data_IF_849326058970
#
_entry.id   IF_849326058970
#
_cell.length_a   1.000
_cell.length_b   1.000
_cell.length_c   1.000
_cell.angle_alpha   90.00
_cell.angle_beta   90.00
_cell.angle_gamma   90.00
#
_symmetry.space_group_name_H-M   'P 1'
#
loop_
_entity.id
_entity.type
_entity.pdbx_description
1 polymer ?
#
# COMPACT_ATOMS: atom_id res chain seq x y z
N UNK A 1 5.25 11.02 -3.77
CA UNK A 1 5.75 9.40 -3.58
C UNK A 1 4.25 8.04 -4.25
N UNK A 2 4.86 7.22 -4.95
CA UNK A 2 3.61 6.03 -4.44
C UNK A 2 3.83 5.12 -4.15
N UNK A 3 3.36 4.43 -3.48
CA UNK A 3 3.65 3.28 -2.77
C UNK A 3 2.40 1.69 -2.96
N UNK A 4 3.30 0.92 -3.24
CA UNK A 4 2.05 -0.26 -3.52
C UNK A 4 2.44 -1.50 -2.48
N UNK A 5 0.84 -1.49 -1.63
CA UNK A 5 1.03 -2.76 -0.15
C UNK A 5 1.07 -3.64 -1.04
N UNK A 6 1.61 -4.60 0.08
CA UNK A 6 1.80 -5.92 -0.39
C UNK A 6 0.44 -6.71 0.22
N UNK A 7 0.60 -8.22 -0.76
CA UNK A 7 1.17 -8.39 -2.11
C UNK A 7 0.98 -8.06 -3.07
N UNK A 8 1.96 -7.44 -3.89
CA UNK A 8 1.77 -6.66 -4.92
C UNK A 8 1.30 -6.99 -6.43
N UNK A 9 -0.11 -7.07 -6.29
CA UNK A 9 -0.94 -8.06 -7.39
C UNK A 9 -1.21 -6.84 -8.56
N UNK A 10 -0.95 -7.66 -9.83
CA UNK A 10 -0.83 -7.12 -11.20
C UNK A 10 -1.89 -6.34 -11.34
N UNK A 11 -3.08 -6.05 -10.79
CA UNK A 11 -4.14 -4.67 -11.01
C UNK A 11 -3.52 -3.45 -10.29
N UNK A 12 -2.83 -3.38 -9.15
CA UNK A 12 -2.28 -2.51 -8.32
C UNK A 12 -0.80 -2.58 -9.08
N UNK A 13 -0.15 -3.33 -9.46
CA UNK A 13 1.14 -2.99 -10.33
C UNK A 13 0.84 -1.65 -11.51
N UNK A 14 -0.10 -2.29 -12.43
CA UNK A 14 -1.11 -1.76 -13.64
C UNK A 14 -1.24 -0.57 -13.12
N UNK A 15 -1.96 0.10 -12.52
CA UNK A 15 -2.34 1.52 -12.07
C UNK A 15 -1.20 2.24 -11.05
N UNK A 16 0.10 1.55 -10.54
CA UNK A 16 0.75 2.32 -10.26
C UNK A 16 1.57 2.75 -11.52
N UNK A 17 1.83 2.12 -12.37
CA UNK A 17 2.17 2.13 -13.39
C UNK A 17 1.75 3.30 -14.53
N UNK A 18 0.25 3.55 -14.46
CA UNK A 18 -0.75 4.39 -14.80
C UNK A 18 0.00 5.82 -14.69
N UNK A 19 -0.46 5.99 -13.03
CA UNK A 19 0.37 7.17 -12.41
C UNK A 19 1.50 7.43 -12.89
N UNK A 20 2.59 6.17 -12.55
CA UNK A 20 3.75 7.03 -12.85
C UNK A 20 3.93 7.78 -14.17
N UNK A 21 3.31 6.80 -14.81
CA UNK A 21 3.53 7.62 -16.69
C UNK A 21 2.50 8.83 -16.69
N UNK A 22 1.71 8.77 -16.21
CA UNK A 22 0.80 10.41 -16.15
C UNK A 22 1.61 11.36 -15.53
N UNK A 23 2.95 11.19 -14.22
CA UNK A 23 3.49 12.53 -14.09
C UNK A 23 2.67 12.48 -12.61
N UNK A 24 2.57 11.79 -11.83
CA UNK A 24 1.63 11.96 -10.49
C UNK A 24 3.28 11.62 -9.43
N UNK A 25 4.07 11.39 -9.87
CA UNK A 25 5.56 10.89 -9.09
C UNK A 25 6.47 10.61 -9.83
N UNK A 26 7.88 11.00 -9.52
CA UNK A 26 9.08 9.63 -10.18
C UNK A 26 9.46 8.67 -9.69
N UNK A 27 8.90 8.38 -7.67
CA UNK A 27 9.53 7.73 -7.33
C UNK A 27 8.46 6.67 -6.26
N UNK A 28 8.51 5.60 -7.02
CA UNK A 28 7.87 3.88 -6.76
C UNK A 28 7.96 3.17 -5.56
N UNK A 29 7.81 3.24 -4.25
CA UNK A 29 7.53 1.95 -3.57
C UNK A 29 6.58 1.14 -4.09
N UNK A 30 7.45 -0.57 -3.88
CA UNK A 30 6.57 -1.50 -3.85
C UNK A 30 7.03 -2.39 -2.66
N UNK A 31 5.90 -3.12 -1.84
CA UNK A 31 6.09 -3.55 -0.60
C UNK A 31 6.29 -5.37 -1.51
N UNK A 32 7.77 -6.02 -1.17
CA UNK A 32 7.31 -6.86 -1.98
C UNK A 32 7.60 -8.35 -1.16
N UNK A 33 7.86 -9.22 -0.49
CA UNK A 33 7.28 -10.28 0.62
C UNK A 33 8.59 -11.30 -0.20
N UNK A 34 9.45 -11.49 0.58
CA UNK A 34 10.64 -13.03 0.41
C UNK A 34 9.87 -13.77 0.17
N UNK A 35 8.54 -14.31 0.56
CA UNK A 35 7.72 -15.46 0.31
C UNK A 35 6.80 -15.58 -0.81
N UNK A 36 6.45 -16.83 -1.14
CA UNK A 36 5.73 -16.67 -2.85
C UNK A 36 6.66 -15.78 -3.75
N UNK A 37 7.44 -16.68 -4.62
CA UNK A 37 8.26 -16.51 -5.91
C UNK A 37 7.55 -15.34 -6.67
N UNK A 38 6.03 -15.43 -7.35
CA UNK A 38 5.41 -14.40 -7.52
C UNK A 38 5.14 -12.72 -7.00
N UNK A 39 5.37 -12.74 -5.90
CA UNK A 39 5.47 -11.35 -5.14
C UNK A 39 6.52 -11.02 -4.67
N UNK A 40 8.07 -11.66 -4.79
CA UNK A 40 9.10 -11.37 -4.50
C UNK A 40 9.57 -10.29 -6.13
N UNK A 41 10.55 -9.60 -5.37
CA UNK A 41 10.94 -8.35 -5.95
C UNK A 41 11.71 -8.95 -7.59
N UNK A 42 12.33 -10.14 -7.37
CA UNK A 42 13.05 -11.02 -8.82
C UNK A 42 11.51 -11.26 -9.26
N UNK A 43 10.42 -11.54 -9.03
CA UNK A 43 9.06 -11.74 -10.00
C UNK A 43 8.26 -10.69 -10.37
N UNK A 44 8.73 -9.33 -10.21
CA UNK A 44 8.10 -8.52 -10.65
C UNK A 44 8.98 -7.63 -11.64
N UNK A 45 8.48 -7.69 -12.49
CA UNK A 45 9.44 -6.29 -14.12
C UNK A 45 9.51 -5.69 -13.51
N UNK A 46 9.17 -4.68 -12.38
CA UNK A 46 9.02 -2.93 -12.38
C UNK A 46 10.14 -3.44 -11.12
N UNK A 47 10.65 -3.84 -10.37
CA UNK A 47 11.71 -4.08 -9.66
C UNK A 47 13.24 -4.79 -10.51
N UNK A 48 12.87 -5.56 -11.43
CA UNK A 48 13.83 -5.97 -12.57
C UNK A 48 14.62 -5.18 -13.58
N UNK A 49 13.52 -4.17 -14.07
CA UNK A 49 13.93 -4.10 -15.41
C UNK A 49 13.90 -2.44 -15.07
N UNK A 50 15.55 -1.75 -15.61
CA UNK A 50 15.06 -0.43 -15.41
C UNK A 50 14.20 0.49 -15.76
N UNK A 51 13.42 1.20 -15.10
CA UNK A 51 12.46 1.91 -15.44
C UNK A 51 12.97 3.50 -15.90
N UNK A 52 11.96 4.38 -15.98
CA UNK A 52 12.21 6.11 -16.46
C UNK A 52 11.86 6.92 -14.92
N UNK A 53 11.94 5.82 -14.11
CA UNK A 53 11.19 6.51 -13.05
C UNK A 53 11.76 5.97 -12.01
N UNK A 54 12.22 6.11 -10.38
CA UNK A 54 12.77 5.55 -9.65
C UNK A 54 11.59 4.87 -8.68
N UNK A 55 12.44 3.16 -8.67
CA UNK A 55 11.81 1.55 -8.21
C UNK A 55 12.45 1.01 -6.93
N UNK A 56 11.72 1.54 -5.81
CA UNK A 56 11.97 0.87 -4.63
C UNK A 56 11.67 -0.70 -4.31
N UNK A 57 11.97 -1.41 -4.14
CA UNK A 57 11.35 -2.56 -3.47
C UNK A 57 11.80 -3.22 -2.71
N UNK A 58 10.80 -3.21 -1.55
CA UNK A 58 11.49 -4.03 -0.03
C UNK A 58 9.93 -4.71 0.52
N UNK A 59 10.84 -5.41 1.49
CA UNK A 59 10.05 -5.89 2.40
C UNK A 59 9.97 -5.46 3.85
N UNK A 60 8.80 -4.91 3.78
CA UNK A 60 8.68 -4.23 5.16
C UNK A 60 8.59 -5.37 6.04
N UNK A 61 9.38 -4.93 7.83
CA UNK A 61 9.20 -6.02 8.62
C UNK A 61 8.48 -5.27 9.84
N UNK A 62 7.40 -6.12 10.38
CA UNK A 62 6.64 -6.97 9.92
C UNK A 62 6.01 -6.97 8.42
N UNK A 63 5.75 -7.96 7.70
CA UNK A 63 5.14 -8.01 6.87
C UNK A 63 3.31 -7.66 6.71
N UNK A 64 3.22 -6.58 7.30
CA UNK A 64 1.50 -6.50 7.51
C UNK A 64 1.58 -4.75 7.14
N UNK A 65 -0.05 -4.40 6.99
CA UNK A 65 -0.08 -3.36 6.74
C UNK A 65 0.49 -1.68 7.81
N UNK A 66 0.47 -2.51 9.05
CA UNK A 66 1.11 -1.68 10.19
C UNK A 66 2.63 -1.33 9.85
N UNK A 67 3.41 -2.70 9.39
CA UNK A 67 5.03 -2.47 9.02
C UNK A 67 5.11 -1.85 7.43
N UNK A 68 4.30 -1.79 7.03
CA UNK A 68 4.40 -1.67 5.24
C UNK A 68 4.18 0.28 6.02
N UNK A 69 3.42 0.78 6.32
CA UNK A 69 3.09 2.29 6.90
C UNK A 69 4.75 2.27 7.76
N UNK A 70 4.93 1.64 8.51
CA UNK A 70 6.37 1.96 9.39
C UNK A 70 7.65 2.50 8.36
N UNK A 71 7.58 1.36 7.66
CA UNK A 71 9.01 1.69 6.20
C UNK A 71 8.85 2.83 5.86
N UNK A 72 7.37 3.18 5.15
CA UNK A 72 6.94 4.41 4.22
C UNK A 72 7.26 5.64 5.34
N UNK A 73 7.14 5.44 6.59
CA UNK A 73 7.38 6.29 6.96
C UNK A 73 9.10 6.74 6.93
N UNK A 74 9.40 5.95 7.62
CA UNK A 74 11.19 5.81 7.49
C UNK A 74 11.64 6.43 6.59
N UNK A 75 11.32 5.49 5.40
CA UNK A 75 11.93 6.30 4.25
C UNK A 75 11.77 7.37 3.79
N UNK A 76 10.57 7.91 3.93
CA UNK A 76 9.89 9.10 3.76
C UNK A 76 10.80 10.29 4.65
N UNK A 77 11.58 9.54 6.12
CA UNK A 77 12.60 10.67 6.53
C UNK A 77 13.50 10.61 5.70
N UNK A 78 13.97 9.65 5.54
CA UNK A 78 15.52 9.26 4.80
C UNK A 78 15.41 10.15 3.54
N UNK A 79 14.54 10.25 2.78
CA UNK A 79 14.15 10.96 1.77
C UNK A 79 13.96 12.55 1.58
N UNK A 80 13.20 13.03 2.27
CA UNK A 80 12.54 14.15 2.54
C UNK A 80 11.13 13.77 1.56
N UNK A 81 10.38 13.03 1.60
CA UNK A 81 8.89 13.28 1.25
C UNK A 81 7.98 13.35 2.00
N UNK A 82 7.21 14.30 2.04
CA UNK A 82 5.95 14.57 2.68
C UNK A 82 4.48 14.18 1.65
N UNK A 83 4.75 13.88 0.90
CA UNK A 83 3.34 13.42 0.26
C UNK A 83 3.66 11.80 -0.50
N UNK A 84 2.29 11.40 0.23
CA UNK A 84 2.10 9.87 -0.74
C UNK A 84 1.19 9.65 -1.19
N UNK A 85 0.97 8.69 -2.59
CA UNK A 85 -0.19 7.90 -2.66
C UNK A 85 -0.07 6.38 -2.66
N UNK A 86 -1.07 5.94 -1.52
CA UNK A 86 -0.83 4.56 -1.38
C UNK A 86 -1.99 3.22 -2.30
N UNK A 87 -1.45 2.78 -2.84
CA UNK A 87 -2.20 1.48 -3.91
C UNK A 87 -2.34 0.23 -2.71
N UNK A 88 -3.65 0.51 -2.44
CA UNK A 88 -4.17 -1.38 -1.49
C UNK A 88 -5.25 -1.94 -2.26
N UNK A 89 -5.82 -3.28 -1.72
CA UNK A 89 -7.11 -3.65 -2.02
C UNK A 89 -7.96 -2.77 -0.99
N UNK A 90 -9.30 -3.13 -1.97
CA UNK A 90 -10.51 -1.94 -1.25
C UNK A 90 -10.84 -3.05 0.12
N UNK A 91 -10.59 -4.22 0.52
CA UNK A 91 -10.77 -4.15 2.25
C UNK A 91 -9.61 -3.76 3.10
N UNK A 92 -8.53 -3.26 2.67
CA UNK A 92 -7.50 -2.99 3.00
C UNK A 92 -7.61 -1.35 3.53
N UNK A 93 -8.26 -0.89 2.71
CA UNK A 93 -8.45 0.69 2.90
C UNK A 93 -8.23 1.11 4.24
N UNK A 94 -9.54 1.09 4.81
CA UNK A 94 -9.90 1.50 6.21
C UNK A 94 -8.38 1.16 7.23
N UNK A 95 -8.40 -0.29 7.30
CA UNK A 95 -6.71 -0.34 7.94
C UNK A 95 -5.63 0.44 7.27
N UNK A 96 -4.90 0.81 6.15
CA UNK A 96 -4.25 1.31 5.74
C UNK A 96 -4.58 3.14 6.13
N UNK A 97 -5.53 3.51 6.19
CA UNK A 97 -5.96 5.03 6.92
C UNK A 97 -5.84 4.82 8.27
N UNK A 98 -6.06 4.07 8.70
CA UNK A 98 -5.90 3.95 10.25
C UNK A 98 -4.53 3.93 10.65
N UNK A 99 -3.52 3.43 9.94
CA UNK A 99 -2.11 3.60 10.28
C UNK A 99 -1.15 4.88 9.74
N UNK A 100 -2.02 5.10 8.69
CA UNK A 100 -1.29 6.26 8.09
C UNK A 100 -1.79 7.58 9.00
N UNK A 101 -2.53 7.84 9.53
CA UNK A 101 -2.97 8.49 10.91
C UNK A 101 -2.37 8.56 11.37
N UNK A 102 -1.50 7.28 12.23
CA UNK A 102 -1.20 7.08 13.24
C UNK A 102 0.39 7.55 13.39
N UNK A 103 0.91 6.84 12.10
CA UNK A 103 2.53 6.61 11.70
C UNK A 103 3.20 7.09 10.86
N UNK A 104 2.30 7.36 10.10
CA UNK A 104 2.92 8.51 8.55
C UNK A 104 2.63 10.00 8.86
N UNK A 105 4.03 10.79 8.97
CA UNK A 105 3.92 12.23 9.39
C UNK A 105 3.69 13.55 8.21
N UNK A 106 3.37 12.44 7.06
CA UNK A 106 3.34 13.13 5.76
C UNK A 106 1.53 13.58 5.45
N UNK A 107 1.20 13.68 4.17
CA UNK A 107 0.12 13.88 3.51
C UNK A 107 -0.18 12.71 2.68
N UNK A 108 -0.89 11.56 3.12
CA UNK A 108 -1.33 10.63 2.48
C UNK A 108 -2.68 10.44 1.66
N UNK A 109 -2.72 9.97 0.42
CA UNK A 109 -4.01 9.33 0.10
C UNK A 109 -3.78 8.10 -0.20
N UNK A 110 -4.90 7.15 -0.18
CA UNK A 110 -5.46 5.42 -0.69
C UNK A 110 -6.39 6.10 -1.29
N UNK A 111 -5.79 4.96 -2.62
CA UNK A 111 -6.19 4.80 -3.68
C UNK A 111 -6.08 2.70 -3.59
N UNK A 112 -7.44 2.74 -4.27
CA UNK A 112 -7.30 1.27 -4.66
C UNK A 112 -7.89 0.42 -5.92
N UNK A 113 -7.25 -0.70 -6.31
CA UNK A 113 -8.08 -1.56 -7.65
C UNK A 113 -9.27 -2.34 -7.12
N UNK A 114 -9.80 -2.01 -8.36
CA UNK A 114 -11.52 -2.20 -8.51
C UNK A 114 -11.57 -3.77 -8.66
N UNK A 115 -10.49 -4.31 -8.74
CA UNK A 115 -10.41 -6.10 -8.62
C UNK A 115 -11.68 -6.69 -8.40
N UNK A 116 -12.77 -7.64 -9.08
CA UNK A 116 -13.74 -7.86 -9.00
C UNK A 116 -14.32 -8.46 -7.95
N UNK A 117 -15.13 -8.14 -6.99
CA UNK A 117 -15.88 -8.48 -5.61
C UNK A 117 -16.95 -9.46 -5.80
N UNK A 118 -17.69 -10.53 -5.91
CA UNK A 118 -18.48 -11.27 -5.97
C UNK A 118 -19.70 -10.04 -5.47
N UNK A 119 -21.21 -10.19 -6.17
CA UNK A 119 -22.51 -9.59 -5.93
C UNK A 119 -22.80 -9.88 -4.32
N UNK A 120 -22.45 -10.98 -3.68
CA UNK A 120 -23.20 -11.71 -2.35
C UNK A 120 -21.91 -10.50 -1.02
N UNK A 121 -20.83 -9.83 -1.93
CA UNK A 121 -19.89 -9.69 -1.15
C UNK A 121 -20.15 -7.87 -0.66
N UNK A 122 -21.02 -7.06 -1.87
CA UNK A 122 -21.17 -5.86 -1.81
C UNK A 122 -22.36 -5.36 -0.58
N UNK A 123 -23.16 -6.34 -0.29
CA UNK A 123 -24.62 -6.03 0.70
C UNK A 123 -23.46 -6.38 1.94
N UNK A 124 -22.82 -7.20 2.34
CA UNK A 124 -22.09 -7.91 3.72
C UNK A 124 -20.95 -6.67 3.97
N UNK A 125 -20.42 -5.71 2.43
CA UNK A 125 -19.65 -4.60 3.23
C UNK A 125 -20.28 -3.41 3.49
N UNK A 126 -21.66 -3.04 2.58
CA UNK A 126 -22.41 -2.25 3.20
C UNK A 126 -22.78 -1.97 5.45
N UNK A 127 -22.64 -3.49 5.00
CA UNK A 127 -23.00 -3.46 7.05
C UNK A 127 -22.18 -3.62 7.67
N UNK A 128 -21.19 -3.87 7.34
CA UNK A 128 -19.53 -4.04 7.70
C UNK A 128 -18.99 -3.00 7.81
N UNK A 129 -19.52 -1.83 7.24
CA UNK A 129 -18.85 -0.39 7.36
C UNK A 129 -19.39 0.48 8.67
N UNK A 130 -20.32 -0.25 9.31
CA UNK A 130 -20.91 -0.03 11.16
C UNK A 130 -20.43 -0.69 11.71
N UNK A 131 -19.80 -1.81 11.58
CA UNK A 131 -19.17 -2.53 12.83
C UNK A 131 -17.81 -2.42 12.96
N UNK A 132 -17.05 -2.22 12.26
CA UNK A 132 -15.78 -2.30 11.77
C UNK A 132 -15.31 -1.24 12.89
N UNK A 133 -15.31 -0.01 13.03
CA UNK A 133 -15.77 1.35 13.97
C UNK A 133 -15.18 1.05 15.29
N UNK A 134 -16.61 0.06 15.86
CA UNK A 134 -16.01 -0.26 16.90
C UNK A 134 -14.98 -1.38 17.62
N UNK A 135 -14.19 -2.12 16.96
CA UNK A 135 -13.22 -2.73 16.64
C UNK A 135 -12.12 -2.68 16.76
N UNK A 136 -11.65 -1.16 15.79
CA UNK A 136 -10.15 -0.77 15.89
C UNK A 136 -9.88 -0.10 17.07
N UNK A 137 -10.98 0.41 18.41
CA UNK A 137 -10.11 1.13 19.91
C UNK A 137 -9.76 0.71 20.07
N UNK A 138 -9.46 -0.96 20.26
CA UNK A 138 -9.08 -1.63 21.60
C UNK A 138 -7.81 -2.33 21.17
N UNK A 139 -7.51 -2.43 20.08
CA UNK A 139 -6.16 -3.90 20.10
C UNK A 139 -4.54 -3.87 19.50
N UNK A 140 -4.78 -2.43 18.61
CA UNK A 140 -3.00 -2.61 18.40
C UNK A 140 -2.86 -0.96 18.28
N UNK A 141 -1.90 -0.53 19.22
CA UNK A 141 -1.60 1.01 19.73
C UNK A 141 -0.24 1.63 19.62
N UNK A 142 0.34 0.96 18.64
CA UNK A 142 1.68 1.14 18.66
C UNK A 142 1.78 2.02 16.52
N UNK A 143 2.80 2.08 16.56
CA UNK A 143 4.01 2.24 15.22
C UNK A 143 4.86 1.24 15.30
N UNK A 144 5.82 0.98 14.71
CA UNK A 144 6.73 -0.48 14.05
C UNK A 144 7.62 0.26 13.56
#
# INVERSE_FOLDING_TARGET
>A
MIFVLGPPERTRLELAQELMSAGYSENLLISTPEFGWRYRAEGIGLCTVPQEFSVTCLQSDPFTTQGEVGALEKISLERGWETAILITFKPHVTRTQLYLDRCFSGDAEVIYDDAPITTRGAVYQYGYQTGAFAKAFTQTRGCV
#
